data_IF_602226469763
#
_entry.id   IF_602226469763
#
_cell.length_a   1.000
_cell.length_b   1.000
_cell.length_c   1.000
_cell.angle_alpha   90.00
_cell.angle_beta   90.00
_cell.angle_gamma   90.00
#
_symmetry.space_group_name_H-M   'P 1'
#
loop_
_entity.id
_entity.type
_entity.pdbx_description
1 polymer ?
#
# COMPACT_ATOMS: atom_id res chain seq x y z
N UNK A 1 -7.37 -4.38 -12.85
CA UNK A 1 -7.73 -4.12 -11.33
C UNK A 1 -8.42 -4.46 -10.63
N UNK A 2 -8.26 -4.66 -9.24
CA UNK A 2 -9.58 -5.30 -8.20
C UNK A 2 -9.96 -4.77 -7.40
N UNK A 3 -11.11 -5.10 -6.54
CA UNK A 3 -11.88 -4.10 -5.64
C UNK A 3 -11.84 -5.15 -4.18
N UNK A 4 -11.28 -4.14 -3.33
CA UNK A 4 -11.41 -5.15 -1.74
C UNK A 4 -12.70 -4.37 -0.69
N UNK A 5 -13.47 -4.05 -1.09
CA UNK A 5 -14.67 -3.68 -0.40
C UNK A 5 -14.52 -2.36 -0.83
N UNK A 6 -14.55 -1.34 -0.58
CA UNK A 6 -14.82 -0.09 -0.73
C UNK A 6 -13.22 0.39 -1.35
N UNK A 7 -11.96 -0.52 -1.38
CA UNK A 7 -10.96 -0.21 -1.73
C UNK A 7 -10.43 -0.57 -3.65
N UNK A 8 -10.03 0.38 -4.27
CA UNK A 8 -9.99 0.28 -5.26
C UNK A 8 -8.57 -0.43 -5.34
N UNK A 9 -7.93 -1.32 -5.75
CA UNK A 9 -6.29 -1.87 -6.20
C UNK A 9 -6.46 -2.03 -7.56
N UNK A 10 -4.85 -1.34 -8.15
CA UNK A 10 -4.58 -1.15 -9.24
C UNK A 10 -4.02 -1.80 -9.73
N UNK A 11 -3.79 -2.07 -11.24
CA UNK A 11 -3.00 -3.49 -11.89
C UNK A 11 -1.72 -2.81 -11.45
N UNK A 12 -1.22 -1.71 -11.26
CA UNK A 12 0.31 -1.34 -10.65
C UNK A 12 0.57 -1.61 -9.80
N UNK A 13 -0.42 -2.07 -8.79
CA UNK A 13 -0.44 -2.68 -7.35
C UNK A 13 -0.45 -4.07 -7.26
N UNK A 14 -1.20 -4.38 -8.24
CA UNK A 14 -1.26 -6.07 -7.99
C UNK A 14 -0.07 -6.17 -9.10
N UNK A 15 0.24 -6.03 -10.08
CA UNK A 15 1.77 -6.34 -10.10
C UNK A 15 3.15 -6.26 -9.26
N UNK A 16 3.15 -4.93 -8.45
CA UNK A 16 4.09 -4.86 -7.49
C UNK A 16 4.08 -5.62 -6.07
N UNK A 17 2.95 -6.14 -5.88
CA UNK A 17 2.41 -6.92 -4.44
C UNK A 17 3.25 -8.74 -5.44
N UNK A 18 2.84 -9.11 -6.85
CA UNK A 18 3.46 -9.70 -7.32
C UNK A 18 4.75 -9.70 -6.77
N UNK A 19 5.21 -8.90 -8.00
CA UNK A 19 6.78 -8.42 -7.48
C UNK A 19 7.31 -8.82 -6.52
N UNK A 20 6.88 -8.20 -5.26
CA UNK A 20 7.22 -8.46 -3.68
C UNK A 20 7.14 -9.41 -3.12
N UNK A 21 6.25 -10.20 -3.60
CA UNK A 21 5.40 -11.74 -2.55
C UNK A 21 4.89 -11.04 -1.68
N UNK A 22 3.98 -9.97 -1.97
CA UNK A 22 2.88 -9.41 -0.74
C UNK A 22 1.80 -10.15 -0.72
N UNK A 23 1.01 -10.59 0.28
CA UNK A 23 -0.06 -10.89 -0.32
C UNK A 23 -1.23 -10.15 0.42
N UNK A 24 -2.68 -10.08 -0.21
CA UNK A 24 -3.68 -9.19 -0.28
C UNK A 24 -3.58 -8.63 1.45
N UNK A 25 -3.74 -9.84 2.53
CA UNK A 25 -3.63 -9.17 4.31
C UNK A 25 -2.41 -8.55 4.40
N UNK A 26 -1.31 -8.48 3.97
CA UNK A 26 0.06 -7.65 4.29
C UNK A 26 -0.53 -6.26 3.84
N UNK A 27 -0.93 -6.05 2.72
CA UNK A 27 -1.45 -4.96 1.94
C UNK A 27 -2.44 -4.27 2.65
N UNK A 28 -3.66 -4.67 3.35
CA UNK A 28 -4.02 -4.41 4.18
C UNK A 28 -3.95 -4.01 5.10
N UNK A 29 -3.58 -4.52 5.94
CA UNK A 29 -2.17 -4.13 7.08
C UNK A 29 -1.53 -3.52 7.24
N UNK A 30 -1.12 -3.11 6.34
CA UNK A 30 -0.28 -1.83 6.25
C UNK A 30 -1.31 -0.25 5.63
N UNK A 31 -2.17 -0.91 5.11
CA UNK A 31 -2.90 0.45 4.64
C UNK A 31 -4.05 0.65 6.07
N UNK A 32 -4.40 -0.17 6.91
CA UNK A 32 -5.55 0.05 7.81
C UNK A 32 -4.80 0.14 9.15
N UNK A 33 -3.40 -0.37 8.91
CA UNK A 33 -3.10 -0.31 10.74
C UNK A 33 -1.20 0.00 10.50
N UNK A 34 -1.27 1.27 9.71
CA UNK A 34 0.12 1.58 9.29
C UNK A 34 0.54 2.19 10.50
N UNK A 35 1.89 1.92 10.96
CA UNK A 35 2.59 2.64 11.74
C UNK A 35 3.12 3.90 11.62
N UNK A 36 3.10 4.53 10.52
CA UNK A 36 3.36 6.14 10.10
C UNK A 36 2.80 6.40 8.56
N UNK A 37 2.40 7.46 8.63
CA UNK A 37 2.25 7.93 7.21
C UNK A 37 3.45 8.94 6.82
N UNK A 38 3.20 8.91 5.07
CA UNK A 38 4.27 9.94 4.55
C UNK A 38 3.47 10.39 3.04
N UNK A 39 3.78 11.65 3.11
CA UNK A 39 4.01 12.08 1.50
C UNK A 39 4.66 11.05 0.32
N UNK A 40 4.07 10.76 -0.53
CA UNK A 40 4.19 9.50 -1.86
C UNK A 40 4.85 10.69 -2.77
N UNK A 41 5.78 10.39 -4.04
CA UNK A 41 6.36 10.95 -4.33
C UNK A 41 4.93 11.18 -5.62
N UNK A 42 4.29 10.53 -5.94
CA UNK A 42 3.16 10.38 -6.59
C UNK A 42 1.68 11.81 -6.34
N UNK A 43 1.96 12.37 -6.87
CA UNK A 43 0.68 13.43 -6.41
C UNK A 43 -0.33 12.69 -5.89
N UNK A 44 -0.97 13.39 -4.98
CA UNK A 44 -2.57 13.28 -4.08
C UNK A 44 -2.49 12.50 -3.37
N UNK A 45 -1.28 11.40 -3.23
CA UNK A 45 -0.91 10.44 -2.23
C UNK A 45 -0.13 10.28 -1.14
N UNK A 46 -0.67 9.36 -0.55
CA UNK A 46 0.58 9.48 1.04
C UNK A 46 0.39 7.56 0.71
N UNK A 47 2.02 7.74 1.62
CA UNK A 47 2.64 6.36 1.89
C UNK A 47 1.77 6.08 3.27
N UNK A 48 1.31 4.79 3.61
CA UNK A 48 1.09 4.06 4.53
C UNK A 48 2.49 3.21 4.99
N UNK A 49 2.71 3.13 6.15
CA UNK A 49 3.91 2.22 6.32
C UNK A 49 3.71 1.60 7.58
N UNK A 50 3.45 0.25 7.58
CA UNK A 50 4.07 -0.86 8.35
C UNK A 50 5.16 -1.52 8.87
N UNK A 51 5.82 -1.40 9.66
CA UNK A 51 6.96 -2.34 10.21
C UNK A 51 6.83 -3.21 11.10
N UNK A 52 7.40 -4.40 10.26
CA UNK A 52 7.61 -5.58 11.24
C UNK A 52 9.35 -5.67 11.62
N UNK A 53 9.35 -6.70 11.93
CA UNK A 53 10.96 -7.13 12.53
C UNK A 53 12.00 -6.59 11.77
N UNK A 54 12.28 -7.02 10.67
CA UNK A 54 13.19 -7.23 9.98
C UNK A 54 12.50 -7.13 8.49
N UNK A 55 11.49 -6.05 8.05
CA UNK A 55 10.67 -5.62 6.83
C UNK A 55 9.49 -4.42 7.35
N UNK A 56 9.81 -3.86 6.27
CA UNK A 56 8.50 -2.65 5.97
C UNK A 56 7.97 -2.76 4.56
N UNK A 57 6.34 -2.92 5.19
CA UNK A 57 5.57 -2.62 3.53
C UNK A 57 5.03 -1.00 3.84
N UNK A 58 4.94 -0.55 2.58
CA UNK A 58 4.42 0.81 2.35
C UNK A 58 3.26 0.67 1.03
N UNK A 59 2.61 0.97 1.20
CA UNK A 59 1.04 1.02 0.31
C UNK A 59 1.37 2.59 -0.02
N UNK A 60 0.88 2.80 -1.30
CA UNK A 60 0.77 4.15 -1.46
C UNK A 60 -0.47 3.79 -2.17
N UNK A 61 -1.60 5.25 -1.49
CA UNK A 61 -3.10 5.41 -1.60
C UNK A 61 -3.70 6.69 -1.77
N UNK A 62 -4.47 6.82 -2.04
CA UNK A 62 -5.22 8.45 -2.55
C UNK A 62 -6.72 7.78 -2.31
N UNK A 63 -7.47 8.88 -1.78
CA UNK A 63 -8.71 9.37 -1.38
C UNK A 63 -9.31 9.94 -2.28
N UNK A 64 -10.49 9.57 -2.67
CA UNK A 64 -11.23 10.64 -4.01
C UNK A 64 -12.24 10.89 -2.89
N UNK A 65 -13.00 11.97 -3.41
CA UNK A 65 -14.23 13.19 -2.78
C UNK A 65 -15.69 12.18 -2.35
N UNK A 66 -15.31 10.97 -3.20
CA UNK A 66 -16.60 10.23 -2.78
C UNK A 66 -16.22 9.25 -1.42
N UNK A 67 -15.43 9.33 -1.32
CA UNK A 67 -14.60 8.44 0.06
C UNK A 67 -14.17 7.58 0.12
N UNK A 68 -13.70 7.30 -1.80
CA UNK A 68 -13.58 5.83 -2.10
C UNK A 68 -11.66 5.65 -1.78
N UNK A 69 -11.56 4.42 -1.75
CA UNK A 69 -9.58 4.49 -1.39
C UNK A 69 -9.24 3.67 -2.88
N UNK A 70 -8.04 4.25 -3.36
CA UNK A 70 -7.83 4.02 -4.76
C UNK A 70 -5.89 3.36 -3.59
N UNK A 71 -5.64 2.22 -4.47
CA UNK A 71 -4.43 1.61 -3.76
C UNK A 71 -3.54 1.47 -5.12
N UNK A 72 -2.06 2.46 -5.25
CA UNK A 72 -1.64 2.78 -6.48
C UNK A 72 -0.55 2.05 -6.75
N UNK A 73 0.17 1.80 -5.79
CA UNK A 73 1.34 1.15 -5.56
C UNK A 73 1.41 0.27 -4.30
N UNK A 74 2.20 -0.82 -4.31
CA UNK A 74 3.04 -1.39 -2.90
C UNK A 74 4.29 -1.31 -3.23
N UNK A 75 5.06 -2.03 -1.88
CA UNK A 75 6.61 -1.66 -1.57
C UNK A 75 6.86 -2.46 -0.31
N UNK A 76 7.89 -3.15 -0.87
CA UNK A 76 8.45 -4.14 0.67
C UNK A 76 9.77 -3.73 0.79
N UNK A 77 10.64 -3.46 1.60
CA UNK A 77 11.65 -3.04 1.93
C UNK A 77 12.60 -3.95 3.52
N UNK A 78 13.61 -4.67 3.00
CA UNK A 78 14.50 -5.04 4.79
C UNK A 78 15.23 -4.13 4.80
N UNK A 79 15.28 -3.86 6.31
CA UNK A 79 15.93 -2.94 7.33
C UNK A 79 16.77 -3.22 7.36
N UNK A 80 17.36 -4.90 7.65
CA UNK A 80 18.42 -5.27 7.86
C UNK A 80 19.15 -5.97 6.26
N UNK A 81 20.26 -6.07 6.04
CA UNK A 81 20.86 -6.29 4.95
C UNK A 81 21.56 -8.34 5.12
#
# INVERSE_FOLDING_TARGET
MDTWGTVIVTDNALRKMAQYGLHRDGVMDAFNHSDREENSPIANCKSYIKNYKDYEIGVIANRKTDGTWIIVSCWNRRLFP
#
